data_IF_686549470991
#
_entry.id   IF_686549470991
#
_cell.length_a   1.000
_cell.length_b   1.000
_cell.length_c   1.000
_cell.angle_alpha   90.00
_cell.angle_beta   90.00
_cell.angle_gamma   90.00
#
_symmetry.space_group_name_H-M   'P 1'
#
loop_
_entity.id
_entity.type
_entity.pdbx_description
1 polymer ?
#
# COMPACT_ATOMS: atom_id res chain seq x y z
N UNK A 1 -17.99 -25.16 -11.40
CA UNK A 1 -18.59 -25.80 -11.30
C UNK A 1 -19.71 -26.78 -10.16
N UNK A 2 -20.88 -27.39 -10.70
CA UNK A 2 -22.24 -26.97 -10.50
C UNK A 2 -22.41 -27.47 -9.00
N UNK A 3 -23.39 -26.53 -8.24
CA UNK A 3 -23.73 -26.95 -7.03
C UNK A 3 -24.20 -28.18 -6.96
N UNK A 4 -23.63 -29.05 -5.83
CA UNK A 4 -24.63 -30.52 -5.19
C UNK A 4 -25.78 -30.66 -5.32
N UNK A 5 -26.37 -29.49 -5.24
CA UNK A 5 -27.93 -29.24 -5.43
C UNK A 5 -28.36 -29.18 -6.79
N UNK A 6 -27.28 -28.69 -7.94
CA UNK A 6 -27.61 -28.78 -9.29
C UNK A 6 -27.53 -30.41 -9.86
N UNK A 7 -26.35 -31.25 -9.59
CA UNK A 7 -25.77 -32.25 -9.45
C UNK A 7 -26.88 -33.55 -8.86
N UNK A 8 -27.87 -33.33 -8.18
CA UNK A 8 -28.66 -33.91 -7.81
C UNK A 8 -30.34 -33.74 -8.44
N UNK A 9 -30.05 -32.64 -8.84
CA UNK A 9 -30.92 -32.15 -9.71
C UNK A 9 -31.18 -32.60 -11.04
N UNK A 10 -29.75 -32.78 -11.64
CA UNK A 10 -29.69 -33.31 -12.91
C UNK A 10 -29.74 -35.20 -12.94
N UNK A 11 -29.33 -35.23 -11.55
CA UNK A 11 -29.65 -37.19 -11.48
C UNK A 11 -31.21 -37.31 -11.02
N UNK A 12 -32.30 -36.51 -10.57
CA UNK A 12 -33.11 -36.43 -10.33
C UNK A 12 -34.08 -36.06 -11.82
N UNK A 13 -33.32 -35.60 -13.08
CA UNK A 13 -33.88 -35.60 -14.76
C UNK A 13 -33.69 -36.57 -14.94
N UNK A 14 -32.38 -37.48 -15.04
CA UNK A 14 -32.21 -38.90 -15.45
C UNK A 14 -32.87 -40.02 -14.95
N UNK A 15 -33.08 -39.92 -13.76
CA UNK A 15 -33.61 -41.09 -13.22
C UNK A 15 -35.31 -40.88 -13.71
N UNK A 16 -35.84 -39.96 -13.72
CA UNK A 16 -37.07 -39.59 -14.51
C UNK A 16 -37.57 -39.54 -16.26
N UNK A 17 -36.17 -39.31 -16.91
CA UNK A 17 -36.15 -39.93 -18.13
C UNK A 17 -35.89 -41.40 -18.54
N UNK A 18 -35.15 -41.97 -17.43
CA UNK A 18 -34.90 -43.65 -17.91
C UNK A 18 -36.20 -44.41 -17.09
N UNK A 19 -37.18 -43.83 -16.08
CA UNK A 19 -37.86 -44.16 -15.46
C UNK A 19 -39.48 -44.06 -16.93
N UNK A 20 -39.57 -42.99 -17.05
CA UNK A 20 -40.35 -42.81 -18.47
C UNK A 20 -40.13 -43.43 -19.87
N UNK A 21 -38.98 -43.39 -19.77
CA UNK A 21 -38.53 -44.42 -21.40
C UNK A 21 -38.70 -46.01 -21.10
N UNK A 22 -38.61 -46.23 -19.57
CA UNK A 22 -38.76 -48.08 -20.08
C UNK A 22 -40.16 -48.14 -19.44
N UNK A 23 -40.92 -46.99 -18.89
CA UNK A 23 -42.52 -47.52 -19.10
C UNK A 23 -43.16 -47.55 -20.28
N UNK A 24 -42.03 -46.74 -21.26
CA UNK A 24 -42.90 -46.17 -22.22
C UNK A 24 -42.31 -47.58 -23.40
N UNK A 25 -41.16 -48.17 -23.15
CA UNK A 25 -40.71 -49.21 -23.66
C UNK A 25 -41.72 -50.70 -23.30
N UNK A 26 -42.24 -50.81 -21.99
CA UNK A 26 -43.13 -51.66 -21.16
C UNK A 26 -44.46 -51.56 -21.98
N UNK A 27 -44.99 -50.24 -22.54
CA UNK A 27 -46.18 -50.01 -23.19
C UNK A 27 -46.50 -50.39 -24.94
N UNK A 28 -45.01 -50.11 -25.25
CA UNK A 28 -44.47 -50.13 -26.68
C UNK A 28 -44.83 -51.75 -26.87
N UNK A 29 -43.89 -52.44 -26.15
CA UNK A 29 -43.47 -53.50 -27.01
C UNK A 29 -44.56 -55.12 -26.69
N UNK A 30 -45.46 -54.79 -25.48
CA UNK A 30 -46.51 -55.55 -25.18
C UNK A 30 -48.09 -55.21 -25.63
N UNK A 31 -48.02 -54.17 -25.81
CA UNK A 31 -49.40 -54.05 -26.60
C UNK A 31 -49.13 -52.86 -27.34
N UNK A 32 -49.36 -54.00 -28.68
CA UNK A 32 -48.94 -53.51 -29.88
C UNK A 32 -50.14 -51.92 -30.33
N UNK A 33 -49.57 -51.15 -31.23
CA UNK A 33 -50.37 -49.59 -31.52
C UNK A 33 -50.16 -48.92 -32.95
N UNK A 34 -51.39 -48.52 -33.25
CA UNK A 34 -51.98 -47.86 -34.29
C UNK A 34 -52.80 -47.00 -33.65
N UNK A 35 -52.19 -45.51 -34.44
CA UNK A 35 -52.55 -44.37 -34.56
C UNK A 35 -51.84 -43.53 -32.99
N UNK A 36 -51.10 -44.10 -32.25
CA UNK A 36 -50.57 -43.75 -31.40
C UNK A 36 -49.33 -43.12 -31.91
N UNK A 37 -48.46 -43.31 -32.38
CA UNK A 37 -47.37 -42.87 -32.86
C UNK A 37 -47.42 -41.44 -33.15
N UNK A 38 -48.26 -40.70 -33.50
CA UNK A 38 -48.38 -39.26 -33.84
C UNK A 38 -49.01 -38.81 -32.53
N UNK A 39 -49.02 -38.93 -32.26
CA UNK A 39 -49.91 -38.42 -30.28
C UNK A 39 -48.27 -38.61 -29.52
N UNK A 40 -48.18 -39.81 -29.90
CA UNK A 40 -47.04 -40.31 -28.66
C UNK A 40 -45.30 -39.44 -29.50
N UNK A 41 -45.52 -38.58 -30.72
CA UNK A 41 -44.31 -37.92 -31.11
C UNK A 41 -44.53 -36.55 -30.24
N UNK A 42 -46.13 -36.18 -30.47
CA UNK A 42 -46.59 -34.59 -29.58
C UNK A 42 -46.34 -34.87 -27.98
N UNK A 43 -46.40 -36.27 -27.30
CA UNK A 43 -46.12 -36.25 -26.15
C UNK A 43 -44.23 -36.15 -25.54
N UNK A 44 -43.79 -37.10 -26.77
CA UNK A 44 -42.31 -36.71 -26.39
C UNK A 44 -41.73 -35.65 -26.13
N UNK A 45 -42.22 -34.74 -27.55
CA UNK A 45 -41.15 -33.34 -27.78
C UNK A 45 -41.97 -32.47 -26.42
N UNK A 46 -43.40 -32.56 -26.25
CA UNK A 46 -44.08 -31.89 -25.01
C UNK A 46 -43.61 -32.37 -23.79
N UNK A 47 -42.88 -33.71 -23.53
CA UNK A 47 -43.03 -34.11 -21.91
C UNK A 47 -41.39 -33.71 -22.07
N UNK A 48 -40.54 -33.68 -22.78
CA UNK A 48 -38.78 -33.49 -23.01
C UNK A 48 -39.21 -31.70 -22.62
N UNK A 49 -40.29 -30.91 -23.51
CA UNK A 49 -39.94 -29.59 -23.94
C UNK A 49 -40.45 -29.21 -21.74
N UNK A 50 -41.53 -29.93 -21.10
CA UNK A 50 -42.14 -29.60 -20.00
C UNK A 50 -41.37 -30.22 -18.98
N UNK A 51 -40.01 -31.41 -18.98
CA UNK A 51 -39.12 -32.07 -18.39
C UNK A 51 -38.02 -30.84 -18.41
N UNK A 52 -37.34 -30.17 -19.54
CA UNK A 52 -36.57 -28.71 -20.24
C UNK A 52 -37.20 -28.00 -18.95
N UNK A 53 -38.69 -26.95 -18.94
CA UNK A 53 -39.24 -26.00 -18.37
C UNK A 53 -38.95 -26.22 -17.00
N UNK A 54 -39.29 -27.54 -16.62
CA UNK A 54 -39.28 -27.55 -14.65
C UNK A 54 -37.63 -27.58 -14.45
N UNK A 55 -36.93 -28.43 -15.29
CA UNK A 55 -35.62 -28.18 -14.95
C UNK A 55 -35.16 -26.84 -14.75
N UNK A 56 -34.96 -25.79 -15.82
CA UNK A 56 -34.74 -24.30 -15.90
C UNK A 56 -35.62 -23.83 -14.66
N UNK A 57 -36.61 -23.81 -14.21
CA UNK A 57 -37.79 -22.97 -13.13
C UNK A 57 -37.32 -23.65 -12.10
N UNK A 58 -36.56 -24.91 -11.71
CA UNK A 58 -36.04 -25.65 -10.28
C UNK A 58 -34.14 -24.94 -10.55
N UNK A 59 -33.86 -24.60 -11.86
CA UNK A 59 -32.69 -23.82 -11.34
C UNK A 59 -32.94 -22.93 -11.44
N UNK A 60 -33.69 -21.86 -11.87
CA UNK A 60 -33.76 -20.28 -11.34
C UNK A 60 -34.50 -19.87 -10.24
N UNK A 61 -35.06 -20.96 -9.44
CA UNK A 61 -35.67 -20.72 -8.23
C UNK A 61 -35.03 -21.18 -6.92
N UNK A 62 -34.32 -22.07 -7.22
CA UNK A 62 -33.32 -22.91 -6.12
C UNK A 62 -32.26 -22.93 -5.99
N UNK A 63 -31.33 -22.76 -7.60
CA UNK A 63 -30.11 -22.80 -7.36
C UNK A 63 -29.52 -21.23 -7.49
N UNK A 64 -29.18 -20.46 -6.30
CA UNK A 64 -28.54 -19.14 -6.94
C UNK A 64 -27.24 -19.75 -7.12
N UNK A 65 -26.98 -18.97 -8.69
CA UNK A 65 -25.98 -19.32 -9.42
C UNK A 65 -25.07 -18.14 -9.29
N UNK A 66 -24.95 -17.63 -7.93
CA UNK A 66 -24.79 -16.55 -7.67
C UNK A 66 -23.34 -16.79 -7.21
N UNK A 67 -22.75 -17.79 -6.60
CA UNK A 67 -21.68 -18.45 -6.16
C UNK A 67 -20.82 -19.13 -7.16
N UNK A 68 -21.54 -19.29 -8.04
CA UNK A 68 -20.81 -20.55 -9.29
C UNK A 68 -20.89 -20.30 -10.41
N UNK A 69 -20.64 -19.11 -10.96
CA UNK A 69 -20.90 -18.76 -12.27
C UNK A 69 -19.30 -18.86 -12.11
N UNK A 70 -18.87 -19.50 -12.90
CA UNK A 70 -17.18 -19.20 -13.93
C UNK A 70 -17.95 -17.82 -14.59
N UNK A 71 -17.02 -17.01 -13.92
CA UNK A 71 -17.10 -16.09 -14.99
C UNK A 71 -15.91 -16.46 -16.05
N UNK A 72 -16.15 -16.90 -17.22
CA UNK A 72 -15.49 -17.82 -18.38
C UNK A 72 -14.21 -16.50 -18.54
N UNK A 73 -13.42 -16.58 -17.86
CA UNK A 73 -11.68 -16.21 -17.95
C UNK A 73 -10.61 -17.68 -17.89
N UNK A 74 -10.52 -18.35 -18.59
CA UNK A 74 -9.38 -19.67 -18.68
C UNK A 74 -8.82 -18.60 -19.87
N UNK A 75 -7.44 -18.44 -19.44
CA UNK A 75 -6.76 -17.88 -20.91
C UNK A 75 -5.88 -19.42 -21.31
N UNK A 76 -6.05 -19.47 -22.86
CA UNK A 76 -5.35 -20.43 -23.60
C UNK A 76 -4.38 -19.94 -23.78
N UNK A 77 -2.99 -20.37 -23.40
CA UNK A 77 -1.46 -20.04 -23.94
C UNK A 77 -0.99 -20.23 -25.17
N UNK A 78 -0.62 -19.69 -26.23
CA UNK A 78 0.71 -20.64 -26.22
C UNK A 78 2.10 -19.52 -26.19
N UNK A 79 3.52 -20.37 -25.65
CA UNK A 79 4.66 -19.99 -25.59
C UNK A 79 5.42 -19.21 -26.89
N UNK A 80 6.56 -18.88 -27.33
CA UNK A 80 7.89 -18.58 -27.67
C UNK A 80 7.99 -19.73 -29.22
N UNK A 81 7.48 -20.57 -29.24
CA UNK A 81 7.84 -21.55 -30.22
C UNK A 81 6.84 -22.40 -30.96
N UNK A 82 5.80 -20.96 -31.24
CA UNK A 82 5.10 -20.65 -32.76
C UNK A 82 4.02 -22.04 -33.39
N UNK A 83 3.23 -22.62 -32.14
CA UNK A 83 1.94 -22.92 -33.20
C UNK A 83 0.75 -22.59 -32.94
N UNK A 84 0.39 -21.75 -34.37
CA UNK A 84 -0.55 -20.35 -34.50
C UNK A 84 -1.45 -21.20 -34.35
N UNK A 85 -2.90 -20.50 -33.76
CA UNK A 85 -4.13 -20.40 -34.29
C UNK A 85 -4.47 -19.35 -34.24
N UNK A 86 -5.50 -19.09 -35.56
CA UNK A 86 -5.41 -17.73 -36.25
C UNK A 86 -6.92 -17.85 -35.45
N UNK A 87 -7.55 -16.60 -34.63
CA UNK A 87 -9.01 -16.04 -34.72
C UNK A 87 -9.10 -15.05 -34.48
N UNK A 88 -10.02 -14.51 -35.47
CA UNK A 88 -10.12 -13.05 -36.28
C UNK A 88 -11.28 -12.27 -34.69
N UNK A 89 -11.51 -12.70 -34.24
CA UNK A 89 -12.60 -11.84 -32.69
C UNK A 89 -12.16 -11.56 -31.52
N UNK A 90 -12.34 -10.44 -31.23
CA UNK A 90 -11.66 -9.57 -29.97
C UNK A 90 -12.47 -10.38 -29.08
N UNK A 91 -12.19 -10.52 -27.49
CA UNK A 91 -12.69 -11.46 -26.33
C UNK A 91 -12.90 -10.37 -25.70
N UNK A 92 -12.82 -8.66 -26.48
CA UNK A 92 -13.93 -7.57 -25.19
C UNK A 92 -14.99 -7.58 -26.09
N UNK A 93 -15.43 -8.32 -27.40
CA UNK A 93 -16.85 -8.08 -27.95
C UNK A 93 -17.98 -8.81 -27.22
N UNK A 94 -17.74 -9.76 -26.56
CA UNK A 94 -18.30 -10.79 -25.63
C UNK A 94 -18.30 -10.21 -24.03
N UNK A 95 -18.06 -9.36 -23.23
CA UNK A 95 -17.95 -8.28 -22.37
C UNK A 95 -18.64 -7.47 -22.06
N UNK A 96 -19.25 -6.91 -22.71
CA UNK A 96 -19.83 -5.45 -21.97
C UNK A 96 -21.32 -5.99 -21.32
N UNK A 97 -21.61 -7.08 -21.07
CA UNK A 97 -23.24 -7.80 -20.43
C UNK A 97 -22.94 -8.38 -19.82
N UNK A 98 -22.23 -9.14 -18.86
CA UNK A 98 -21.87 -10.52 -18.50
C UNK A 98 -21.23 -10.04 -16.92
N UNK A 99 -20.75 -8.57 -16.92
CA UNK A 99 -20.23 -8.16 -15.53
C UNK A 99 -20.80 -7.09 -15.53
N UNK A 100 -22.20 -6.80 -15.20
CA UNK A 100 -22.68 -5.20 -14.84
C UNK A 100 -21.69 -4.62 -14.04
N UNK A 101 -21.10 -3.59 -14.20
CA UNK A 101 -20.28 -2.66 -13.31
C UNK A 101 -21.17 -2.44 -12.87
N UNK A 102 -20.90 -1.80 -11.04
CA UNK A 102 -21.76 -1.28 -10.42
C UNK A 102 -22.43 0.22 -10.75
N UNK A 103 -23.34 -0.27 -11.71
CA UNK A 103 -24.51 0.90 -12.28
C UNK A 103 -25.10 1.87 -11.19
N UNK A 104 -24.72 1.99 -10.09
CA UNK A 104 -25.24 2.72 -8.93
C UNK A 104 -24.36 3.79 -8.59
N UNK A 105 -23.02 3.72 -9.20
CA UNK A 105 -22.21 4.89 -8.70
C UNK A 105 -21.67 5.91 -9.73
N UNK A 106 -22.20 6.97 -9.81
CA UNK A 106 -22.06 8.04 -10.80
C UNK A 106 -21.00 8.62 -10.65
N UNK A 107 -19.95 8.34 -9.89
CA UNK A 107 -19.09 8.73 -9.59
C UNK A 107 -17.52 7.81 -10.15
N UNK A 108 -17.30 6.92 -11.19
CA UNK A 108 -16.48 5.74 -11.31
C UNK A 108 -15.85 6.32 -13.21
N UNK A 109 -14.91 6.59 -13.09
CA UNK A 109 -14.53 6.74 -14.56
C UNK A 109 -14.85 5.05 -15.25
N UNK A 110 -14.74 5.19 -16.91
CA UNK A 110 -15.32 3.81 -17.28
C UNK A 110 -13.68 3.25 -17.09
N UNK A 111 -12.41 3.39 -16.75
CA UNK A 111 -11.59 2.09 -16.57
C UNK A 111 -11.71 1.51 -15.15
N UNK A 112 -12.07 2.62 -13.96
CA UNK A 112 -11.98 2.34 -12.36
C UNK A 112 -13.52 1.23 -12.65
N UNK A 113 -14.95 0.92 -13.38
CA UNK A 113 -16.02 -0.06 -13.87
C UNK A 113 -15.38 -1.24 -14.02
N UNK A 114 -14.44 -1.12 -15.84
CA UNK A 114 -14.24 -2.60 -16.58
C UNK A 114 -13.29 -2.90 -15.37
N UNK A 115 -12.16 -2.07 -14.20
CA UNK A 115 -11.86 -3.27 -13.56
C UNK A 115 -12.29 -3.72 -12.41
N UNK A 116 -13.39 -3.09 -11.89
CA UNK A 116 -13.89 -3.73 -10.47
C UNK A 116 -14.78 -4.96 -11.51
N UNK A 117 -15.03 -4.78 -12.60
CA UNK A 117 -16.02 -6.02 -13.28
C UNK A 117 -14.27 -7.01 -13.35
N UNK A 118 -14.04 -6.53 -13.87
CA UNK A 118 -13.04 -7.84 -13.73
C UNK A 118 -12.46 -8.75 -12.83
N UNK A 119 -12.16 -7.53 -11.64
CA UNK A 119 -11.59 -8.27 -10.27
C UNK A 119 -13.09 -9.14 -9.79
N UNK A 120 -14.41 -8.66 -10.01
CA UNK A 120 -15.23 -9.79 -9.81
C UNK A 120 -15.49 -10.58 -10.09
N UNK A 121 -14.52 -11.14 -11.12
CA UNK A 121 -15.11 -12.61 -11.66
C UNK A 121 -13.89 -13.42 -11.06
N UNK A 122 -13.15 -12.68 -10.25
CA UNK A 122 -12.20 -13.29 -9.62
C UNK A 122 -12.21 -13.24 -7.81
N UNK A 123 -13.70 -13.09 -7.64
CA UNK A 123 -14.02 -13.01 -6.08
C UNK A 123 -13.77 -13.85 -5.13
N UNK A 124 -13.20 -15.28 -5.70
CA UNK A 124 -12.99 -16.56 -4.86
C UNK A 124 -12.09 -16.47 -5.04
N UNK A 125 -11.08 -15.81 -5.67
CA UNK A 125 -9.09 -15.72 -5.45
C UNK A 125 -8.58 -14.93 -4.64
N UNK A 126 -8.02 -16.16 -3.90
CA UNK A 126 -7.26 -15.52 -2.22
C UNK A 126 -5.92 -14.06 -2.89
N UNK A 127 -5.86 -13.27 -1.93
CA UNK A 127 -5.11 -12.66 -1.92
C UNK A 127 -3.93 -12.92 -1.86
N UNK A 128 -4.08 -14.12 -0.26
CA UNK A 128 -2.76 -14.47 -0.66
C UNK A 128 -2.88 -16.00 0.34
N UNK A 129 -1.80 -16.73 -0.81
CA UNK A 129 -2.43 -18.56 -0.68
C UNK A 129 -1.46 -19.21 1.44
N UNK A 130 -0.95 -18.18 1.79
CA UNK A 130 0.06 -18.64 2.57
C UNK A 130 -0.53 -18.48 4.01
N UNK A 131 -1.85 -18.00 3.99
CA UNK A 131 -3.26 -18.20 5.15
C UNK A 131 -3.02 -17.20 5.85
N UNK A 132 -1.99 -15.82 5.45
CA UNK A 132 -1.97 -15.21 6.68
C UNK A 132 -2.65 -14.00 6.56
N UNK A 133 -3.32 -13.49 5.41
CA UNK A 133 -4.17 -12.98 5.13
C UNK A 133 -6.06 -13.31 4.73
N UNK A 134 -6.69 -13.48 4.57
CA UNK A 134 -8.34 -14.69 4.53
C UNK A 134 -8.83 -13.37 3.56
N UNK A 135 -8.44 -12.60 2.93
CA UNK A 135 -9.59 -11.87 2.17
C UNK A 135 -8.98 -12.36 0.48
N UNK A 136 -10.53 -12.02 -0.02
CA UNK A 136 -10.16 -12.40 -1.63
C UNK A 136 -9.63 -11.30 -2.09
N UNK A 137 -8.81 -11.60 -3.30
CA UNK A 137 -8.18 -10.49 -4.10
C UNK A 137 -9.17 -9.16 -4.53
N UNK A 138 -10.28 -9.79 -4.69
CA UNK A 138 -11.22 -8.45 -4.76
C UNK A 138 -11.61 -7.64 -3.73
N UNK A 139 -11.79 -8.62 -2.70
CA UNK A 139 -12.26 -7.73 -1.69
C UNK A 139 -10.76 -6.82 -1.28
N UNK A 140 -9.33 -7.31 -1.29
CA UNK A 140 -7.96 -5.90 -1.05
C UNK A 140 -8.27 -5.16 -1.93
N UNK A 141 -8.35 -5.31 -3.22
CA UNK A 141 -8.37 -4.65 -4.40
C UNK A 141 -9.66 -3.14 -4.01
N UNK A 142 -10.69 -3.75 -3.69
CA UNK A 142 -11.72 -2.88 -3.34
C UNK A 142 -11.52 -2.14 -2.23
N UNK A 143 -10.53 -2.62 -0.85
CA UNK A 143 -9.65 -1.92 -0.15
C UNK A 143 -9.32 -0.64 -0.11
N UNK A 144 -7.88 -1.04 -0.92
CA UNK A 144 -6.91 -0.16 -1.78
C UNK A 144 -7.50 0.95 -2.07
N UNK A 145 -8.44 0.94 -3.19
CA UNK A 145 -9.34 1.53 -3.82
C UNK A 145 -9.97 2.69 -3.07
N UNK A 146 -10.76 2.24 -2.33
CA UNK A 146 -11.45 3.42 -1.13
C UNK A 146 -10.28 4.17 -0.41
N UNK A 147 -9.08 3.17 0.41
CA UNK A 147 -8.22 3.73 0.50
C UNK A 147 -7.50 5.21 0.16
N UNK A 148 -7.42 4.95 -0.92
CA UNK A 148 -6.66 5.27 -2.53
C UNK A 148 -7.67 6.59 -2.20
N UNK A 149 -9.32 6.49 -2.55
CA UNK A 149 -10.22 7.82 -2.76
C UNK A 149 -10.25 8.64 -1.64
N UNK A 150 -9.40 8.01 -0.22
CA UNK A 150 -9.84 9.10 1.02
C UNK A 150 -8.26 9.67 1.93
N UNK A 151 -7.62 9.61 -0.08
CA UNK A 151 -6.57 10.21 0.04
C UNK A 151 -6.55 11.93 -0.45
N UNK A 152 -5.63 12.87 0.19
CA UNK A 152 -5.74 13.86 -0.90
C UNK A 152 -4.73 13.79 -1.81
N UNK A 153 -5.66 14.88 -3.29
CA UNK A 153 -4.55 15.10 -4.04
C UNK A 153 -4.82 13.76 -5.16
N UNK A 154 -5.64 12.60 -4.87
CA UNK A 154 -6.13 11.45 -5.33
C UNK A 154 -7.14 12.25 -6.74
N UNK A 155 -7.12 11.18 -8.10
CA UNK A 155 -7.78 11.27 -9.01
C UNK A 155 -8.06 9.86 -9.83
N UNK A 156 -8.72 9.93 -11.25
CA UNK A 156 -8.97 8.73 -11.37
C UNK A 156 -8.07 7.65 -12.25
N UNK A 157 -6.88 7.97 -12.09
CA UNK A 157 -5.81 7.49 -12.81
C UNK A 157 -5.05 6.49 -11.03
N UNK A 158 -5.36 7.40 -10.33
CA UNK A 158 -4.97 6.53 -9.16
C UNK A 158 -5.82 6.04 -8.47
N UNK A 159 -6.75 5.92 -8.98
CA UNK A 159 -7.70 4.90 -8.54
C UNK A 159 -7.74 3.53 -9.14
N UNK A 160 -8.11 3.61 -10.46
CA UNK A 160 -7.28 2.70 -11.32
C UNK A 160 -5.86 1.75 -10.99
N UNK A 161 -4.77 2.22 -10.77
CA UNK A 161 -3.79 1.70 -10.40
C UNK A 161 -3.94 1.01 -8.88
N UNK A 162 -4.18 1.68 -8.23
CA UNK A 162 -5.25 0.66 -7.05
C UNK A 162 -5.64 -0.08 -7.26
N UNK A 163 -6.51 -0.76 -7.89
CA UNK A 163 -7.43 -1.74 -8.53
C UNK A 163 -6.23 -2.64 -9.42
N UNK A 164 -5.34 -1.76 -10.29
CA UNK A 164 -4.46 -2.46 -11.11
C UNK A 164 -3.61 -3.31 -10.11
N UNK A 165 -2.79 -3.08 -9.16
CA UNK A 165 -1.38 -3.13 -8.90
C UNK A 165 -1.39 -4.52 -8.42
N UNK A 166 -2.65 -5.77 -8.05
CA UNK A 166 -2.49 -6.67 -7.73
C UNK A 166 -2.97 -7.68 -8.86
N UNK A 167 -3.39 -7.13 -10.31
CA UNK A 167 -3.97 -8.19 -10.93
C UNK A 167 -3.04 -9.73 -11.61
N UNK A 168 -1.66 -9.37 -11.14
CA UNK A 168 -1.06 -10.71 -11.50
C UNK A 168 -0.98 -11.84 -10.89
N UNK A 169 -1.63 -11.70 -9.16
CA UNK A 169 -2.08 -12.71 -8.50
C UNK A 169 -2.92 -13.65 -9.68
N UNK A 170 -3.79 -13.10 -10.44
CA UNK A 170 -4.70 -14.14 -11.28
C UNK A 170 -4.02 -15.18 -12.38
N UNK A 171 -2.87 -14.73 -12.21
CA UNK A 171 -1.95 -15.67 -13.31
C UNK A 171 -1.00 -16.51 -12.03
N UNK A 172 -0.18 -15.67 -10.96
CA UNK A 172 0.72 -16.65 -9.92
C UNK A 172 0.11 -17.18 -9.38
N UNK A 173 -1.60 -17.86 -9.91
CA UNK A 173 -1.84 -18.62 -9.00
C UNK A 173 -2.66 -19.47 -9.48
N UNK A 174 -2.37 -20.36 -9.47
CA UNK A 174 -3.11 -21.94 -9.78
C UNK A 174 -4.23 -22.38 -9.31
N UNK A 175 -5.40 -22.78 -9.36
CA UNK A 175 -7.00 -23.71 -8.43
C UNK A 175 -6.20 -25.28 -8.70
N UNK A 176 -6.12 -25.77 -7.81
CA UNK A 176 -5.71 -27.36 -7.23
C UNK A 176 -7.25 -27.61 -7.21
N UNK A 177 -8.38 -28.52 -7.88
CA UNK A 177 -9.48 -28.82 -7.11
C UNK A 177 -9.46 -30.40 -6.94
N UNK A 178 -9.63 -30.99 -6.10
CA UNK A 178 -9.98 -32.33 -5.75
C UNK A 178 -11.44 -32.28 -5.86
N UNK A 179 -11.14 -33.39 -7.07
CA UNK A 179 -13.02 -33.87 -7.51
C UNK A 179 -13.40 -34.87 -6.35
N UNK A 180 -14.38 -35.11 -6.04
CA UNK A 180 -14.83 -36.06 -5.53
C UNK A 180 -15.32 -37.15 -6.70
N UNK A 181 -15.74 -38.38 -6.23
CA UNK A 181 -16.09 -39.32 -7.12
C UNK A 181 -17.71 -39.21 -7.34
N UNK A 182 -18.42 -39.82 -8.40
CA UNK A 182 -19.44 -39.90 -8.37
C UNK A 182 -20.16 -40.22 -7.44
N UNK A 183 -19.85 -41.36 -6.77
CA UNK A 183 -20.56 -41.94 -5.30
C UNK A 183 -20.42 -41.18 -4.42
N UNK A 184 -19.52 -39.86 -4.66
CA UNK A 184 -19.61 -38.98 -3.13
C UNK A 184 -20.20 -37.33 -3.87
N UNK A 185 -20.74 -37.78 -4.95
CA UNK A 185 -21.51 -35.84 -5.45
C UNK A 185 -21.86 -34.85 -4.69
N UNK A 186 -22.96 -35.36 -3.61
CA UNK A 186 -22.67 -34.12 -2.58
C UNK A 186 -21.99 -33.88 -1.76
N UNK A 187 -20.77 -34.21 -1.57
CA UNK A 187 -19.26 -33.41 -1.33
C UNK A 187 -19.02 -32.27 -2.47
N UNK A 188 -19.40 -31.05 -1.79
CA UNK A 188 -18.05 -30.12 -2.08
C UNK A 188 -16.60 -30.13 -2.96
N UNK A 189 -16.39 -30.32 -3.72
CA UNK A 189 -15.07 -30.22 -4.40
C UNK A 189 -13.91 -29.49 -3.12
N UNK A 190 -12.72 -29.91 -3.53
CA UNK A 190 -11.99 -29.14 -2.13
C UNK A 190 -11.49 -28.38 -2.95
N UNK A 191 -11.33 -27.15 -3.18
CA UNK A 191 -10.56 -26.03 -3.85
C UNK A 191 -9.12 -25.80 -2.87
N UNK A 192 -8.11 -26.09 -3.42
CA UNK A 192 -6.79 -25.55 -3.18
C UNK A 192 -6.38 -24.48 -4.08
N UNK A 193 -5.57 -23.27 -3.60
CA UNK A 193 -4.83 -22.43 -4.39
C UNK A 193 -3.32 -23.00 -4.30
N UNK A 194 -2.68 -23.30 -5.12
CA UNK A 194 -1.14 -23.37 -5.36
C UNK A 194 -0.29 -22.52 -5.90
N UNK A 195 0.81 -22.19 -5.62
CA UNK A 195 1.87 -20.95 -6.23
C UNK A 195 2.14 -21.63 -7.46
N UNK A 196 2.00 -21.04 -9.08
CA UNK A 196 2.17 -21.65 -9.98
C UNK A 196 3.48 -20.72 -10.69
N UNK A 197 3.78 -19.22 -10.41
CA UNK A 197 4.95 -18.79 -10.90
C UNK A 197 5.40 -17.10 -9.62
N UNK A 198 6.32 -16.88 -10.06
CA UNK A 198 6.68 -15.76 -9.22
C UNK A 198 5.36 -14.60 -9.33
N UNK A 199 4.98 -13.91 -8.32
CA UNK A 199 4.45 -12.39 -8.58
C UNK A 199 5.29 -11.28 -8.91
N UNK A 200 4.79 -10.49 -10.62
CA UNK A 200 5.72 -9.63 -11.01
C UNK A 200 5.00 -8.52 -11.32
N UNK A 201 5.16 -7.28 -10.93
CA UNK A 201 4.00 -6.27 -11.51
C UNK A 201 4.21 -5.74 -12.55
N UNK A 202 5.09 -6.69 -13.65
CA UNK A 202 5.23 -7.07 -15.12
C UNK A 202 3.57 -7.74 -15.61
N UNK A 203 3.38 -8.81 -14.87
CA UNK A 203 1.78 -8.86 -15.09
C UNK A 203 0.47 -8.87 -15.17
N UNK A 204 0.47 -7.85 -13.92
CA UNK A 204 -0.20 -6.84 -13.68
C UNK A 204 -0.65 -5.58 -14.74
N UNK A 205 1.04 -4.87 -15.29
CA UNK A 205 0.89 -4.17 -16.11
C UNK A 205 0.57 -4.62 -17.45
N UNK A 206 0.62 -6.36 -18.09
CA UNK A 206 0.22 -6.62 -19.05
C UNK A 206 -1.44 -7.19 -18.79
N UNK A 207 -1.80 -7.24 -17.97
CA UNK A 207 -3.53 -7.53 -17.88
C UNK A 207 -3.90 -6.08 -17.55
N UNK A 208 -3.35 -5.08 -17.44
CA UNK A 208 -4.15 -3.66 -17.57
C UNK A 208 -4.00 -3.45 -18.97
N UNK A 209 -2.97 -3.65 -19.71
CA UNK A 209 -3.06 -3.34 -21.22
C UNK A 209 -4.31 -4.06 -22.08
N UNK A 210 -4.05 -5.10 -21.47
CA UNK A 210 -5.76 -5.47 -22.13
C UNK A 210 -7.29 -5.12 -21.99
N UNK A 211 -7.29 -4.27 -21.41
CA UNK A 211 -8.79 -4.08 -20.95
C UNK A 211 -9.10 -2.94 -21.80
N UNK A 212 -9.78 -2.60 -22.83
CA UNK A 212 -10.46 -1.42 -23.36
C UNK A 212 -10.15 -0.12 -23.42
N UNK A 213 -10.66 0.14 -22.18
CA UNK A 213 -10.42 1.83 -21.65
C UNK A 213 -9.26 1.72 -21.24
N UNK A 214 -8.57 1.26 -20.83
CA UNK A 214 -7.21 1.33 -20.91
C UNK A 214 -6.21 1.65 -22.17
N UNK A 215 -6.58 0.98 -22.77
CA UNK A 215 -6.03 1.39 -24.54
C UNK A 215 -6.70 2.59 -25.20
N UNK A 216 -7.95 3.03 -24.67
CA UNK A 216 -8.75 4.61 -24.76
C UNK A 216 -7.96 5.85 -24.42
N UNK A 217 -7.53 5.26 -22.96
CA UNK A 217 -6.56 6.57 -21.99
C UNK A 217 -5.64 6.91 -23.28
N UNK A 218 -6.30 8.29 -24.12
CA UNK A 218 -5.36 9.07 -25.00
C UNK A 218 -4.27 9.90 -23.69
N UNK A 219 -3.15 10.23 -24.23
CA UNK A 219 -2.01 10.94 -23.56
C UNK A 219 -2.38 12.41 -23.93
N UNK A 220 -1.97 12.96 -22.77
CA UNK A 220 -3.15 14.95 -23.09
C UNK A 220 -1.44 15.37 -23.33
N UNK A 221 -1.90 15.81 -25.01
CA UNK A 221 -1.10 16.71 -25.39
C UNK A 221 -0.99 18.06 -25.27
N UNK A 222 -1.22 18.73 -23.91
CA UNK A 222 -1.07 19.71 -23.68
C UNK A 222 0.01 20.09 -22.38
N UNK A 223 0.07 18.89 -21.72
CA UNK A 223 0.68 19.05 -20.04
C UNK A 223 2.00 17.32 -21.07
N UNK A 224 2.10 17.45 -22.21
CA UNK A 224 2.53 16.18 -22.47
C UNK A 224 2.61 14.91 -21.75
N UNK A 225 2.11 14.58 -20.52
CA UNK A 225 1.30 13.29 -19.70
C UNK A 225 1.21 12.32 -20.25
N UNK A 226 1.81 11.62 -20.37
CA UNK A 226 1.31 9.55 -20.81
C UNK A 226 0.98 8.86 -19.80
N UNK A 227 -0.48 9.30 -19.72
CA UNK A 227 -1.04 8.40 -18.65
C UNK A 227 -1.11 7.12 -18.28
N UNK A 228 -0.91 6.25 -19.87
CA UNK A 228 -1.07 4.72 -19.74
C UNK A 228 0.56 4.43 -19.61
N UNK A 229 1.58 5.44 -19.73
CA UNK A 229 3.09 5.02 -19.19
C UNK A 229 3.09 5.07 -17.52
N UNK A 230 2.47 6.31 -17.36
CA UNK A 230 2.55 6.68 -16.43
C UNK A 230 1.95 5.47 -14.85
N UNK A 231 0.92 5.18 -14.94
CA UNK A 231 -0.05 3.60 -14.20
C UNK A 231 0.83 2.96 -14.66
N UNK A 232 1.35 2.31 -15.31
CA UNK A 232 2.32 1.13 -15.87
C UNK A 232 3.86 1.40 -15.29
N UNK A 233 3.92 2.17 -15.23
CA UNK A 233 5.19 2.42 -14.32
C UNK A 233 5.35 2.50 -13.21
N UNK A 234 3.73 3.10 -12.51
CA UNK A 234 3.73 2.78 -11.05
C UNK A 234 3.36 1.33 -10.58
N UNK A 235 2.70 0.65 -11.43
CA UNK A 235 2.88 -0.77 -11.21
C UNK A 235 3.41 -1.57 -10.61
N UNK A 236 4.29 -1.59 -12.33
CA UNK A 236 5.40 -2.09 -12.38
C UNK A 236 6.97 -2.46 -11.37
N UNK A 237 6.75 -0.70 -10.50
CA UNK A 237 7.49 -0.67 -9.98
C UNK A 237 7.23 -0.49 -7.99
N UNK A 238 6.00 -1.14 -8.19
CA UNK A 238 5.45 -0.89 -6.79
C UNK A 238 6.25 -2.03 -5.82
N UNK A 239 6.31 -2.97 -6.78
CA UNK A 239 7.41 -4.04 -5.55
C UNK A 239 8.67 -4.02 -5.55
N UNK A 240 9.42 -3.12 -6.17
CA UNK A 240 10.95 -2.85 -6.43
C UNK A 240 10.75 -1.30 -6.15
N UNK A 241 10.68 -0.55 -5.08
CA UNK A 241 11.00 1.13 -5.15
C UNK A 241 12.04 1.54 -5.94
N UNK A 242 13.49 0.85 -5.48
CA UNK A 242 14.66 1.39 -5.34
C UNK A 242 15.64 1.10 -7.49
N UNK A 243 14.29 0.29 -7.84
CA UNK A 243 14.80 0.56 -9.37
C UNK A 243 13.66 0.93 -10.11
N UNK A 244 12.74 2.42 -9.82
CA UNK A 244 12.17 3.27 -10.37
C UNK A 244 13.15 4.22 -11.04
N UNK A 245 13.49 4.20 -12.60
CA UNK A 245 13.85 5.30 -13.13
C UNK A 245 14.02 6.69 -12.12
N UNK A 246 15.20 7.13 -12.42
CA UNK A 246 15.39 8.76 -11.85
C UNK A 246 14.57 9.87 -12.29
N UNK A 247 14.38 9.37 -13.69
CA UNK A 247 13.29 10.10 -15.21
C UNK A 247 11.99 9.42 -15.12
N UNK A 248 11.60 8.93 -13.87
CA UNK A 248 10.22 8.62 -13.81
C UNK A 248 9.31 9.77 -13.99
N UNK A 249 8.33 9.85 -14.68
CA UNK A 249 7.59 10.88 -14.92
C UNK A 249 6.80 10.92 -13.65
N UNK A 250 6.54 12.32 -13.22
CA UNK A 250 5.88 13.09 -12.28
C UNK A 250 5.20 12.70 -11.79
N UNK A 251 3.64 12.26 -12.68
CA UNK A 251 2.29 11.43 -12.57
C UNK A 251 2.82 10.21 -12.06
N UNK A 252 3.55 9.41 -12.59
CA UNK A 252 4.06 7.52 -12.23
C UNK A 252 4.77 7.86 -10.81
N UNK A 253 5.44 8.93 -10.16
CA UNK A 253 5.92 8.80 -9.44
C UNK A 253 5.10 9.12 -7.75
N UNK A 254 3.99 10.23 -8.62
CA UNK A 254 2.89 10.15 -7.76
C UNK A 254 1.83 9.22 -7.58
N UNK A 255 1.45 8.61 -8.55
CA UNK A 255 0.70 7.30 -8.60
C UNK A 255 1.23 6.34 -7.39
N UNK A 256 2.54 5.83 -7.95
CA UNK A 256 3.05 5.18 -6.96
C UNK A 256 3.29 5.53 -5.47
N UNK A 257 3.86 6.71 -4.92
CA UNK A 257 3.91 6.80 -3.95
C UNK A 257 2.49 7.01 -3.28
N UNK A 258 1.42 7.38 -3.61
CA UNK A 258 0.00 7.12 -3.57
C UNK A 258 -0.40 5.70 -3.46
N UNK A 259 -0.15 4.94 -3.99
CA UNK A 259 -0.03 3.42 -3.48
C UNK A 259 0.26 2.71 -2.71
N UNK A 260 1.54 3.10 -2.00
CA UNK A 260 1.80 2.83 -0.44
C UNK A 260 1.18 3.31 0.49
N UNK A 261 0.83 4.69 -0.31
CA UNK A 261 0.29 5.54 1.15
C UNK A 261 -1.39 4.89 1.37
N UNK A 262 -2.06 4.48 0.50
CA UNK A 262 -3.59 3.50 0.26
C UNK A 262 -3.68 2.14 0.97
N UNK A 263 -1.99 1.26 0.26
CA UNK A 263 -2.05 0.09 1.33
C UNK A 263 -2.02 0.55 2.51
N UNK A 264 -0.86 0.68 3.29
CA UNK A 264 -0.81 1.14 5.02
C UNK A 264 -2.01 2.17 5.61
N UNK A 265 -2.91 2.73 4.74
CA UNK A 265 -3.90 3.26 5.25
C UNK A 265 -4.97 2.06 5.70
N UNK A 266 -5.04 0.70 4.42
CA UNK A 266 -5.80 -0.28 3.59
C UNK A 266 -5.58 -1.02 5.47
N UNK A 267 -4.00 -1.07 5.65
CA UNK A 267 -3.66 -1.84 7.33
C UNK A 267 -4.18 -1.27 8.54
N UNK A 268 -3.72 -0.75 8.27
CA UNK A 268 -4.31 0.61 9.85
C UNK A 268 -5.69 0.43 10.24
N UNK A 269 -5.63 -0.93 11.24
CA UNK A 269 -6.94 -1.12 12.21
C UNK A 269 -6.84 -0.04 12.51
N UNK A 270 -8.71 -0.34 13.04
CA UNK A 270 -9.31 1.49 13.78
C UNK A 270 -8.71 1.28 14.83
N UNK A 271 -8.18 0.08 15.60
CA UNK A 271 -7.83 -0.35 17.03
C UNK A 271 -6.61 0.92 16.70
N UNK A 272 -6.34 2.06 17.52
CA UNK A 272 -5.00 2.98 17.97
C UNK A 272 -4.42 2.54 18.63
N UNK A 273 -3.30 1.27 17.94
CA UNK A 273 -2.01 1.13 18.36
C UNK A 273 -1.15 2.72 18.58
N UNK A 274 -0.72 3.09 19.08
CA UNK A 274 0.09 4.14 19.25
C UNK A 274 1.55 4.15 18.31
N UNK A 275 2.14 4.84 17.99
CA UNK A 275 3.41 4.71 17.20
C UNK A 275 4.22 3.47 17.92
N UNK A 276 4.45 2.24 17.37
CA UNK A 276 4.99 1.55 18.12
C UNK A 276 6.07 0.72 17.33
N UNK A 277 6.74 0.78 16.59
CA UNK A 277 7.51 0.19 15.23
C UNK A 277 8.20 -1.22 16.67
N UNK A 278 8.01 -2.32 15.15
CA UNK A 278 9.00 -3.86 15.69
C UNK A 278 9.78 -3.77 15.85
N UNK A 279 10.74 -4.38 16.35
CA UNK A 279 12.22 -4.49 16.74
C UNK A 279 12.78 -4.67 15.27
N UNK A 280 12.05 -5.54 14.40
CA UNK A 280 12.53 -5.59 12.62
C UNK A 280 12.47 -4.65 12.33
N UNK A 281 11.70 -3.51 11.94
CA UNK A 281 11.37 -2.46 11.89
C UNK A 281 12.61 -1.07 11.48
N UNK A 282 12.62 -1.40 13.21
CA UNK A 282 13.51 -0.48 13.57
C UNK A 282 15.04 -0.59 13.07
N UNK A 283 15.49 -1.94 13.21
CA UNK A 283 16.99 -2.23 12.60
C UNK A 283 16.99 -2.35 11.14
N UNK A 284 15.65 -2.13 10.49
CA UNK A 284 15.59 -1.92 8.84
C UNK A 284 16.10 -0.33 8.57
N UNK A 285 15.21 0.44 9.41
CA UNK A 285 15.12 1.99 9.24
C UNK A 285 16.48 2.37 9.73
N UNK A 286 17.40 1.29 10.42
CA UNK A 286 18.77 2.48 11.57
C UNK A 286 19.36 1.94 9.85
N UNK A 287 19.63 0.60 9.46
CA UNK A 287 20.09 0.52 8.33
C UNK A 287 20.25 1.16 7.19
N UNK A 288 18.95 1.74 6.74
CA UNK A 288 18.95 2.53 5.45
C UNK A 288 19.33 4.24 6.06
N UNK A 289 18.76 4.62 7.75
CA UNK A 289 19.75 5.65 8.22
C UNK A 289 20.94 5.68 7.86
N UNK A 290 22.10 4.94 8.22
CA UNK A 290 23.15 4.80 8.15
C UNK A 290 23.90 4.57 6.53
N UNK A 291 22.95 3.72 5.59
CA UNK A 291 23.29 3.72 4.38
C UNK A 291 23.63 5.41 3.98
N UNK A 292 22.86 5.71 4.06
CA UNK A 292 21.90 7.17 3.49
C UNK A 292 22.83 8.35 4.27
N UNK A 293 23.79 8.18 5.32
CA UNK A 293 24.06 9.11 6.23
C UNK A 293 24.95 10.60 5.64
N UNK A 294 26.09 9.60 5.03
CA UNK A 294 26.93 10.65 4.52
C UNK A 294 26.47 11.50 2.93
N UNK A 295 25.66 10.60 2.17
CA UNK A 295 24.91 11.36 1.20
C UNK A 295 23.59 12.52 1.72
N UNK A 296 23.15 11.91 2.42
CA UNK A 296 22.34 13.46 2.87
C UNK A 296 22.99 14.30 3.68
N UNK A 297 24.06 14.50 4.68
CA UNK A 297 24.80 15.82 4.90
C UNK A 297 25.67 16.26 3.83
N UNK A 298 26.08 15.58 2.69
CA UNK A 298 26.75 16.80 1.77
C UNK A 298 25.36 17.19 0.54
N UNK A 299 24.23 16.50 0.59
CA UNK A 299 22.87 17.62 -0.03
C UNK A 299 22.38 18.58 0.67
N UNK A 300 23.40 18.62 1.98
CA UNK A 300 22.38 19.74 3.08
C UNK A 300 23.10 21.08 2.64
N UNK A 301 22.46 22.28 2.76
CA UNK A 301 22.73 23.72 2.43
C UNK A 301 23.43 24.32 3.29
N UNK A 302 24.85 24.00 3.71
CA UNK A 302 25.70 24.18 4.86
C UNK A 302 26.20 25.53 4.67
N UNK A 303 25.95 26.68 5.33
CA UNK A 303 26.55 28.21 5.16
C UNK A 303 26.08 28.54 4.39
N UNK A 304 25.19 28.57 3.15
CA UNK A 304 24.63 29.40 2.04
C UNK A 304 25.38 31.05 2.30
N UNK A 305 25.51 31.30 1.39
CA UNK A 305 26.26 32.68 1.11
C UNK A 305 25.58 34.22 2.13
N UNK A 306 24.19 33.74 1.99
CA UNK A 306 23.46 34.25 3.27
C UNK A 306 22.67 33.25 4.19
N UNK A 307 22.85 33.13 5.18
CA UNK A 307 22.37 32.28 6.24
C UNK A 307 20.78 32.75 6.64
N UNK A 308 19.91 31.92 6.23
CA UNK A 308 18.56 32.75 6.33
C UNK A 308 17.69 31.81 7.04
N UNK A 309 16.60 31.92 6.93
CA UNK A 309 15.71 30.71 7.64
C UNK A 309 15.23 29.17 7.00
N UNK A 310 15.84 29.05 5.81
CA UNK A 310 15.48 28.26 4.85
C UNK A 310 16.98 27.08 4.53
N UNK A 311 18.01 27.85 5.56
CA UNK A 311 19.48 27.58 5.42
C UNK A 311 19.09 26.05 6.31
N UNK A 312 19.84 25.09 5.36
CA UNK A 312 19.66 23.59 6.59
C UNK A 312 20.57 23.72 7.19
N UNK A 313 21.51 24.34 7.66
CA UNK A 313 22.48 24.26 8.63
C UNK A 313 23.99 25.39 8.81
N UNK A 314 24.68 25.08 9.70
CA UNK A 314 26.16 25.98 9.95
C UNK A 314 27.17 25.15 10.25
N UNK A 315 27.74 25.15 10.17
CA UNK A 315 29.65 24.61 9.98
C UNK A 315 29.78 25.57 11.16
N UNK A 316 30.36 25.05 12.46
CA UNK A 316 31.38 25.41 13.76
C UNK A 316 32.32 25.46 14.06
N UNK A 317 33.30 24.82 12.85
CA UNK A 317 34.11 24.01 12.49
C UNK A 317 34.74 22.89 13.50
N UNK A 318 35.94 22.33 12.78
CA UNK A 318 35.95 21.21 13.73
C UNK A 318 35.42 19.62 13.27
N UNK A 319 34.99 19.99 12.83
CA UNK A 319 33.82 18.82 12.20
C UNK A 319 32.30 19.19 13.03
N UNK A 320 31.99 20.06 13.42
CA UNK A 320 30.85 20.15 13.96
C UNK A 320 30.00 20.93 13.35
N UNK A 321 28.74 20.65 13.35
CA UNK A 321 27.80 21.20 12.57
C UNK A 321 26.35 21.13 13.26
N UNK A 322 25.43 22.21 13.04
CA UNK A 322 24.53 22.45 13.20
C UNK A 322 23.47 22.35 12.38
N UNK A 323 22.01 21.59 12.67
CA UNK A 323 21.53 21.51 11.28
C UNK A 323 19.81 21.15 12.08
N UNK A 324 19.00 21.86 11.31
CA UNK A 324 17.78 21.68 11.15
C UNK A 324 17.34 20.28 11.22
N UNK A 325 16.73 19.81 12.35
CA UNK A 325 16.25 18.72 11.90
C UNK A 325 14.89 17.99 11.19
N UNK A 326 14.02 19.08 11.48
CA UNK A 326 13.26 18.99 10.33
C UNK A 326 13.40 18.52 8.74
N UNK A 327 14.57 19.59 8.28
CA UNK A 327 15.71 19.66 7.10
C UNK A 327 15.76 18.02 6.90
N UNK A 328 16.72 17.58 7.85
CA UNK A 328 17.26 16.68 7.60
C UNK A 328 15.86 15.09 7.55
N UNK A 329 15.30 15.22 8.46
CA UNK A 329 14.03 14.14 8.55
C UNK A 329 13.67 14.31 6.95
N UNK A 330 12.99 15.48 6.82
CA UNK A 330 13.02 15.70 4.83
C UNK A 330 13.28 15.08 4.03
N UNK A 331 14.99 14.93 4.29
CA UNK A 331 15.80 14.49 3.05
C UNK A 331 15.48 13.02 3.03
N UNK A 332 15.37 12.68 4.50
CA UNK A 332 15.49 10.77 4.83
C UNK A 332 14.51 10.59 4.36
N UNK A 333 12.98 11.49 4.05
CA UNK A 333 11.58 11.00 3.93
C UNK A 333 11.62 10.42 2.66
N UNK A 334 12.39 11.33 1.20
CA UNK A 334 12.32 10.97 0.29
C UNK A 334 13.42 10.19 0.08
N UNK A 335 14.41 9.67 0.11
CA UNK A 335 15.35 8.29 0.21
C UNK A 335 14.95 7.06 0.74
N UNK A 336 13.87 7.30 1.92
CA UNK A 336 13.84 5.70 2.78
C UNK A 336 12.86 5.13 1.66
N UNK A 337 12.84 3.76 2.13
CA UNK A 337 12.31 2.95 1.66
C UNK A 337 10.82 3.08 1.88
N UNK A 338 9.67 2.38 0.87
CA UNK A 338 8.06 3.02 1.10
C UNK A 338 7.61 1.94 2.65
N UNK A 339 8.10 0.95 2.49
CA UNK A 339 8.32 0.13 4.33
C UNK A 339 8.40 1.01 4.98
N UNK A 340 10.04 1.70 4.94
CA UNK A 340 10.32 2.12 6.26
C UNK A 340 9.68 3.81 6.34
N UNK A 341 9.56 4.43 5.34
CA UNK A 341 8.08 5.53 5.52
C UNK A 341 7.17 5.48 6.04
N UNK A 342 6.65 4.35 5.80
CA UNK A 342 4.66 3.71 5.87
C UNK A 342 5.23 2.79 7.66
N UNK A 343 6.51 2.46 8.63
CA UNK A 343 6.08 1.75 9.70
C UNK A 343 6.38 3.23 10.38
N UNK A 344 7.26 4.25 10.12
CA UNK A 344 7.49 5.49 10.69
C UNK A 344 6.92 6.60 10.20
N UNK A 345 5.87 6.28 9.72
CA UNK A 345 4.94 7.81 9.17
C UNK A 345 5.34 8.89 8.64
N UNK A 346 6.76 8.75 7.94
CA UNK A 346 6.95 9.61 7.26
C UNK A 346 6.73 10.07 5.47
N UNK A 347 5.34 9.84 5.15
CA UNK A 347 4.91 10.33 4.19
C UNK A 347 4.78 11.46 3.87
N UNK A 348 4.33 12.02 5.10
CA UNK A 348 3.72 13.54 5.05
C UNK A 348 5.15 14.16 5.69
N UNK A 349 6.12 15.01 5.03
CA UNK A 349 7.54 16.07 6.11
C UNK A 349 6.51 16.85 7.05
N UNK A 350 6.86 16.42 8.51
CA UNK A 350 6.55 17.31 9.53
C UNK A 350 6.73 18.61 9.33
N UNK A 351 6.25 19.42 10.02
CA UNK A 351 6.58 20.48 10.22
C UNK A 351 6.78 21.20 11.97
N UNK A 352 6.06 19.95 12.42
CA UNK A 352 6.43 20.15 13.67
C UNK A 352 6.95 19.07 14.25
N UNK A 353 7.01 18.64 15.94
CA UNK A 353 7.24 17.55 16.50
C UNK A 353 6.68 16.09 16.12
N UNK A 354 7.31 15.11 15.27
CA UNK A 354 7.07 13.88 14.99
C UNK A 354 7.02 12.92 15.58
N UNK A 355 6.19 11.55 15.74
CA UNK A 355 6.77 10.52 16.80
C UNK A 355 7.91 9.34 16.43
N UNK A 356 8.75 9.53 15.14
CA UNK A 356 9.45 9.36 14.76
C UNK A 356 10.71 9.46 15.03
N UNK A 357 10.70 10.99 15.53
CA UNK A 357 11.87 11.70 15.94
C UNK A 357 12.81 11.27 16.86
N UNK A 358 12.44 10.40 17.63
CA UNK A 358 13.52 9.56 18.86
C UNK A 358 14.28 8.13 18.23
N UNK A 359 13.64 7.26 16.64
CA UNK A 359 14.19 6.49 16.38
C UNK A 359 15.60 7.10 15.92
N UNK A 360 15.29 8.58 14.78
CA UNK A 360 15.99 9.10 14.56
C UNK A 360 17.22 9.58 14.97
N UNK A 361 17.13 9.90 16.46
CA UNK A 361 18.10 10.46 17.14
C UNK A 361 19.02 8.84 17.42
N UNK A 362 18.23 8.39 18.16
CA UNK A 362 18.93 6.87 18.43
C UNK A 362 19.59 6.39 17.28
N UNK A 363 19.57 6.37 15.77
CA UNK A 363 20.24 5.88 14.98
C UNK A 363 21.35 6.76 14.75
N UNK A 364 21.00 8.56 14.43
CA UNK A 364 22.65 9.16 14.97
C UNK A 364 23.53 9.17 15.44
N UNK A 365 22.85 8.42 17.26
CA UNK A 365 23.53 7.83 18.09
C UNK A 365 24.50 6.84 18.27
N UNK A 366 23.75 5.62 17.43
CA UNK A 366 24.45 4.59 17.12
C UNK A 366 25.37 4.71 16.00
N UNK A 367 25.40 5.66 15.37
CA UNK A 367 26.31 6.38 14.63
C UNK A 367 27.63 7.14 15.06
N UNK A 368 27.54 6.95 16.09
CA UNK A 368 28.15 8.19 16.86
C UNK A 368 28.81 9.59 15.97
N UNK A 369 27.59 10.11 15.98
CA UNK A 369 27.76 11.31 15.38
C UNK A 369 27.03 12.54 16.11
N UNK A 370 26.25 11.90 17.03
CA UNK A 370 25.24 12.89 17.04
C UNK A 370 25.72 13.06 18.68
N UNK A 371 25.47 14.37 18.96
CA UNK A 371 26.56 15.02 19.69
C UNK A 371 25.28 15.40 21.04
N UNK A 372 25.30 14.95 22.30
CA UNK A 372 24.19 14.58 23.39
C UNK A 372 24.16 16.37 23.91
N UNK A 373 25.16 16.68 24.13
CA UNK A 373 24.54 18.28 24.97
C UNK A 373 26.02 19.44 24.26
N UNK A 374 25.43 20.29 24.39
CA UNK A 374 25.61 21.68 23.84
C UNK A 374 26.21 22.72 24.61
N UNK A 375 27.54 23.28 25.27
CA UNK A 375 28.34 24.11 26.04
C UNK A 375 27.04 23.94 27.32
N UNK A 376 27.14 22.12 27.91
CA UNK A 376 26.71 21.86 29.05
C UNK A 376 25.47 22.02 29.42
N UNK A 377 24.63 21.91 28.25
CA UNK A 377 23.29 22.05 28.21
C UNK A 377 22.57 21.01 27.71
N UNK A 378 21.68 19.89 28.24
CA UNK A 378 20.87 19.10 27.80
C UNK A 378 19.86 19.60 26.66
N UNK A 379 19.38 18.96 25.55
CA UNK A 379 18.48 19.21 24.57
C UNK A 379 17.08 18.71 25.10
N UNK A 380 16.07 19.20 24.53
CA UNK A 380 14.21 19.20 24.69
C UNK A 380 14.44 17.66 25.02
N UNK A 381 12.88 17.12 25.28
CA UNK A 381 12.76 16.11 25.38
C UNK A 381 12.62 14.98 24.38
N UNK A 382 12.65 15.59 23.44
CA UNK A 382 12.78 15.51 21.69
C UNK A 382 14.02 14.85 21.50
N UNK A 383 15.05 15.47 22.08
CA UNK A 383 16.78 15.32 21.68
C UNK A 383 16.63 16.07 20.40
N UNK A 384 16.21 17.58 20.60
CA UNK A 384 16.67 18.47 19.77
C UNK A 384 16.48 19.96 20.93
N UNK A 385 17.66 20.70 20.01
CA UNK A 385 17.28 22.30 20.67
C UNK A 385 16.98 23.39 19.73
N UNK A 386 16.57 24.07 20.69
CA UNK A 386 15.83 25.23 20.07
C UNK A 386 16.97 27.10 20.26
N UNK A 387 17.15 26.89 18.64
CA UNK A 387 18.56 27.82 19.03
C UNK A 387 18.30 28.95 18.25
N UNK A 388 19.21 29.99 17.97
CA UNK A 388 19.29 31.00 17.12
C UNK A 388 20.15 31.69 17.11
N UNK A 389 20.97 31.25 15.45
CA UNK A 389 22.16 32.10 15.00
C UNK A 389 21.85 33.47 14.92
N UNK A 390 22.70 34.15 15.11
CA UNK A 390 22.35 36.04 15.55
C UNK A 390 21.16 36.02 15.24
N UNK A 391 20.31 36.71 14.33
CA UNK A 391 18.59 36.82 14.12
C UNK A 391 17.88 35.84 13.43
N UNK A 392 18.45 34.21 13.42
CA UNK A 392 17.55 33.29 12.82
C UNK A 392 17.53 32.71 13.86
N UNK A 393 16.50 32.01 13.49
CA UNK A 393 15.71 31.18 14.84
C UNK A 393 16.33 29.45 13.90
N UNK A 394 16.35 28.30 14.81
CA UNK A 394 16.22 27.24 14.16
C UNK A 394 15.80 26.64 14.93
N UNK A 395 14.50 26.12 14.97
CA UNK A 395 13.59 25.59 16.17
C UNK A 395 14.03 23.92 15.38
N UNK A 396 14.31 22.70 16.50
CA UNK A 396 14.46 22.03 16.45
C UNK A 396 16.01 21.86 15.83
N UNK A 397 16.71 22.38 16.20
CA UNK A 397 18.36 21.89 15.56
C UNK A 397 18.86 20.46 16.39
N UNK A 398 19.74 20.28 15.96
CA UNK A 398 20.91 18.69 15.97
C UNK A 398 21.93 19.39 16.29
N UNK A 399 22.86 19.09 16.62
CA UNK A 399 24.54 18.78 16.35
C UNK A 399 24.75 17.33 16.04
N UNK A 400 25.42 17.50 15.15
CA UNK A 400 26.58 16.25 14.51
C UNK A 400 28.43 16.57 14.78
N UNK A 401 28.88 16.06 15.24
CA UNK A 401 30.31 15.71 15.42
C UNK A 401 30.79 14.93 14.25
N UNK A 402 31.36 15.21 13.70
CA UNK A 402 32.25 14.04 12.12
C UNK A 402 33.40 13.92 12.52
N UNK A 403 33.85 13.19 13.36
CA UNK A 403 35.33 12.34 13.51
C UNK A 403 35.83 11.76 11.96
N UNK A 404 37.11 12.92 11.87
CA UNK A 404 38.00 12.18 10.69
C UNK A 404 38.52 10.67 10.63
N UNK A 405 38.32 10.10 11.70
CA UNK A 405 38.72 8.76 11.53
C UNK A 405 37.20 7.64 11.16
N UNK A 406 36.16 8.33 11.63
CA UNK A 406 34.81 7.45 11.17
C UNK A 406 34.91 7.82 9.56
N UNK A 407 34.57 9.46 9.24
CA UNK A 407 34.13 9.87 8.28
C UNK A 407 35.03 10.62 7.43
N UNK A 408 36.01 10.17 6.67
CA UNK A 408 37.23 10.97 6.12
C UNK A 408 37.15 11.86 4.72
N UNK A 409 35.96 11.42 3.88
CA UNK A 409 35.59 12.34 2.78
C UNK A 409 34.80 13.29 3.55
N UNK A 410 33.50 12.93 4.02
CA UNK A 410 32.85 13.78 4.55
C UNK A 410 33.58 15.05 5.46
N UNK A 411 34.06 14.77 6.27
CA UNK A 411 35.09 15.56 7.31
C UNK A 411 35.81 16.64 5.92
N UNK A 412 36.37 15.97 5.04
CA UNK A 412 37.21 17.02 3.73
C UNK A 412 36.69 17.81 3.87
N UNK A 413 35.28 17.23 3.21
CA UNK A 413 34.35 18.04 2.65
C UNK A 413 33.80 19.01 3.01
N UNK A 414 33.31 19.38 4.47
CA UNK A 414 33.04 20.22 5.82
C UNK A 414 34.00 20.89 5.86
N UNK A 415 35.15 21.09 5.98
CA UNK A 415 36.08 21.72 6.19
C UNK A 415 36.32 22.62 5.26
N UNK A 416 36.32 22.32 3.81
CA UNK A 416 36.15 23.54 2.98
C UNK A 416 35.48 24.14 3.31
N UNK A 417 34.16 24.05 4.16
CA UNK A 417 33.54 25.42 3.87
C UNK A 417 33.79 26.43 5.03
N UNK A 418 33.40 27.37 4.60
CA UNK A 418 33.37 28.88 5.90
C UNK A 418 33.06 28.38 7.34
N UNK A 419 33.30 28.56 8.38
CA UNK A 419 33.74 28.31 9.60
C UNK A 419 32.59 29.61 9.99
N UNK A 420 31.13 29.13 10.75
CA UNK A 420 30.54 30.50 10.89
C UNK A 420 31.44 30.85 12.15
N UNK A 421 31.48 32.33 11.77
CA UNK A 421 31.50 33.23 13.23
C UNK A 421 30.69 34.17 14.19
N UNK A 422 29.21 34.04 13.58
CA UNK A 422 28.33 34.38 14.30
C UNK A 422 28.10 33.92 15.93
N UNK A 423 27.31 34.17 16.82
CA UNK A 423 26.79 33.89 17.81
C UNK A 423 25.43 32.93 18.11
N UNK A 424 25.73 31.92 18.60
CA UNK A 424 24.74 30.81 18.68
C UNK A 424 24.10 30.81 20.11
N UNK A 425 22.54 31.39 20.43
CA UNK A 425 22.59 31.57 21.40
C UNK A 425 20.98 30.44 21.46
N UNK A 426 20.68 29.85 22.76
CA UNK A 426 19.57 28.96 23.10
C UNK A 426 18.19 29.39 23.28
N UNK A 427 17.13 29.72 22.38
CA UNK A 427 16.18 29.94 23.06
C UNK A 427 15.54 29.42 23.99
N UNK A 428 15.91 29.83 25.49
CA UNK A 428 15.31 29.56 26.34
C UNK A 428 13.71 29.62 26.51
N UNK A 429 12.71 28.15 26.43
CA UNK A 429 11.51 28.38 26.55
C UNK A 429 10.88 28.93 27.90
N UNK A 430 9.97 29.64 27.80
CA UNK A 430 9.13 31.15 29.06
C UNK A 430 8.71 30.13 30.28
N UNK A 431 8.92 28.94 30.09
CA UNK A 431 8.18 27.96 31.01
C UNK A 431 9.63 27.85 31.56
N UNK A 432 10.76 27.34 30.99
CA UNK A 432 12.28 26.91 32.08
C UNK A 432 12.67 28.14 32.60
N UNK A 433 12.46 29.48 31.73
CA UNK A 433 13.16 30.63 32.52
C UNK A 433 12.16 30.74 33.57
N UNK A 434 10.58 30.76 33.62
CA UNK A 434 10.28 31.14 34.66
C UNK A 434 11.04 30.37 35.82
N UNK A 435 10.84 28.56 35.48
CA UNK A 435 11.24 27.85 36.94
C UNK A 435 12.40 28.24 36.92
N UNK A 436 13.65 28.68 36.11
CA UNK A 436 15.19 28.75 36.59
C UNK A 436 14.72 29.94 37.31
N UNK A 437 14.58 31.47 37.05
CA UNK A 437 13.95 32.46 37.44
C UNK A 437 13.65 31.77 38.73
N UNK A 438 12.55 31.53 39.10
CA UNK A 438 12.16 31.52 40.72
C UNK A 438 12.64 30.69 41.55
N UNK A 439 13.63 29.73 40.94
CA UNK A 439 14.61 28.28 41.92
C UNK A 439 15.81 29.62 42.19
N UNK A 440 16.23 30.24 41.32
CA UNK A 440 17.14 31.30 41.47
C UNK A 440 16.85 32.50 42.20
N UNK A 441 15.65 33.21 42.01
CA UNK A 441 14.83 33.75 43.42
C UNK A 441 14.67 33.79 44.83
N UNK A 442 14.42 31.98 44.86
CA UNK A 442 14.51 31.18 46.01
C UNK A 442 15.49 31.10 46.95
N UNK A 443 16.29 30.98 45.77
CA UNK A 443 18.39 30.57 46.04
C UNK A 443 18.98 32.14 47.10
N UNK A 444 18.50 33.18 46.62
CA UNK A 444 18.20 34.83 46.70
C UNK A 444 17.86 35.06 48.66
N UNK A 445 16.06 34.65 48.35
CA UNK A 445 15.47 34.88 49.44
C UNK A 445 15.99 33.94 50.63
N UNK A 446 16.99 33.04 50.15
CA UNK A 446 17.11 32.40 51.50
C UNK A 446 18.33 32.80 51.81
N UNK A 447 19.71 33.22 50.88
CA UNK A 447 20.53 34.14 51.21
C UNK A 447 20.44 35.16 52.34
N UNK A 448 19.43 35.95 51.74
CA UNK A 448 19.03 36.83 52.08
C UNK A 448 18.49 36.42 53.82
N UNK A 449 17.89 35.77 54.22
CA UNK A 449 17.49 35.25 55.21
C UNK A 449 18.66 35.04 56.12
N UNK A 450 19.38 34.00 55.30
CA UNK A 450 20.25 33.55 56.45
C UNK A 450 21.86 34.85 57.09
N UNK A 451 21.66 35.96 55.97
CA UNK A 451 22.39 37.03 56.23
C UNK A 451 21.87 38.17 57.30
N UNK A 452 20.00 38.17 57.05
CA UNK A 452 19.75 38.78 58.41
C UNK A 452 19.16 38.08 59.36
N UNK A 453 19.31 36.57 59.80
CA UNK A 453 19.15 35.86 60.72
C UNK A 453 20.42 36.12 61.57
N UNK A 454 21.60 36.50 61.48
CA UNK A 454 22.95 36.44 62.35
C UNK A 454 22.73 37.46 63.57
N UNK A 455 22.26 37.18 64.52
CA UNK A 455 22.37 38.21 65.74
C UNK A 455 22.95 38.99 65.64
N UNK A 456 23.01 40.50 65.54
CA UNK A 456 23.13 41.48 66.21
C UNK A 456 24.07 41.08 67.61
N UNK A 457 25.11 41.24 67.51
CA UNK A 457 26.04 41.22 68.69
C UNK A 457 25.90 42.22 69.82
N UNK A 458 24.77 42.15 70.76
CA UNK A 458 24.23 42.91 71.97
C UNK A 458 25.62 42.93 72.46
N UNK A 459 26.27 43.84 73.03
CA UNK A 459 27.00 44.69 73.98
C UNK A 459 26.60 44.16 75.39
N UNK A 460 26.78 43.32 76.29
CA UNK A 460 26.75 42.97 77.30
C UNK A 460 27.33 43.76 78.39
N UNK A 461 27.07 45.04 78.80
CA UNK A 461 27.42 45.34 79.91
C UNK A 461 26.83 44.91 81.13
#
# INVERSE_FOLDING_TARGET
>A
MYDPRFRFTLLIVLLAFVTITATLIYYFFYKGLNWGQYFHGVVNIGGSAIGGFMFVLVCTKFITFNKNKKTGFEASYVDETGTGFNFPVSLSKFLPELVAPPISNKNLSHLEAELIGFLNGFRNWPYDITGNNPKSLYDHAIEQWKAMRSLPNTGPLHYAAALAQDLSLIYAYQEKRKKFPLSQFWKRDIVKFSRKSVEHGGLSATILSTIPAFKELGDDLKTNQKYRRAILTAIRYRDNPTSIPVNCDPLGKDIYESLHKAYQKSLERPENKGFQPEESQIKMFNHEIYSFYQGVLKELEINPANVTKDSDGVYLGNGMLMVSFTNIVKRYAKLLTPTSRGNFNLWDTPTDVHPSWPYFIQAFRDIGAYQETWDDIDPNKTGTFNLKANNIAFPHAVFFNIEREKFPELRQTLDTYPQWQGHIEMQKNEETLLQEVQSKAKKVDQMIKTVYSRPTVGNSA
#
